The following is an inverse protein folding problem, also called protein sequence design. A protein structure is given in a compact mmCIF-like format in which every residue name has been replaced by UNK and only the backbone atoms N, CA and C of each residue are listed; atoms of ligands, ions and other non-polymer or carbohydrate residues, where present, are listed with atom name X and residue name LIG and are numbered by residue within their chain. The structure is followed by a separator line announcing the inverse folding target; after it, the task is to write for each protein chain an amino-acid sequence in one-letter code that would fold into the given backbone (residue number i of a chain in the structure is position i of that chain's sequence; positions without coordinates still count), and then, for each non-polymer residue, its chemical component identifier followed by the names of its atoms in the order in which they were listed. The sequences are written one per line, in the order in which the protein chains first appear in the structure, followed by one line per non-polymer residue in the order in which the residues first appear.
data_IF_769696493231
#
_entry.id   IF_769696493231
#
_cell.length_a   1.000
_cell.length_b   1.000
_cell.length_c   1.000
_cell.angle_alpha   90.00
_cell.angle_beta   90.00
_cell.angle_gamma   90.00
#
_symmetry.space_group_name_H-M   'P 1'
#
loop_
_entity.id
_entity.type
_entity.pdbx_description
1 polymer ?
#
# COMPACT_ATOMS: atom_id res chain seq x y z
N UNK A 1 -6.56 -1.52 -3.76
CA UNK A 1 -6.01 -0.84 -2.50
C UNK A 1 -6.67 0.62 -2.45
N UNK A 2 -6.36 1.31 -3.16
CA UNK A 2 -6.67 2.94 -3.13
C UNK A 2 -7.99 3.19 -2.72
N UNK A 3 -8.77 2.46 -3.47
CA UNK A 3 -10.62 3.15 -3.33
C UNK A 3 -11.10 2.27 -2.11
N UNK A 4 -10.66 1.48 -1.58
CA UNK A 4 -10.60 1.01 -0.24
C UNK A 4 -10.06 2.38 1.12
N UNK A 5 -8.97 2.58 0.42
CA UNK A 5 -8.67 3.42 1.60
C UNK A 5 -9.08 4.74 1.44
N UNK A 6 -9.77 4.99 0.08
CA UNK A 6 -10.80 6.28 0.14
C UNK A 6 -11.84 6.00 0.55
N UNK A 7 -12.85 4.83 0.30
CA UNK A 7 -13.71 4.26 1.48
C UNK A 7 -13.82 4.76 2.53
N UNK A 8 -12.12 4.29 3.91
CA UNK A 8 -11.65 4.84 4.91
C UNK A 8 -12.10 5.99 5.07
N UNK A 9 -11.19 6.83 4.72
CA UNK A 9 -11.05 8.45 4.70
C UNK A 9 -12.54 9.39 4.82
N UNK A 10 -12.87 9.02 3.78
CA UNK A 10 -15.01 9.40 3.43
C UNK A 10 -15.36 8.50 4.96
N UNK A 11 -15.94 7.47 5.18
CA UNK A 11 -16.48 6.62 6.33
C UNK A 11 -15.67 7.41 7.67
N UNK A 12 -14.41 7.70 8.01
CA UNK A 12 -14.34 8.46 9.12
C UNK A 12 -14.42 9.79 9.19
N UNK A 13 -14.23 10.79 7.80
CA UNK A 13 -15.05 11.62 8.00
C UNK A 13 -16.88 12.27 7.63
N UNK A 14 -17.00 11.55 7.65
CA UNK A 14 -18.51 10.97 7.56
C UNK A 14 -18.77 10.33 8.74
N UNK A 15 -18.07 10.00 9.79
CA UNK A 15 -18.43 9.24 10.99
C UNK A 15 -19.06 8.07 11.17
N UNK A 16 -18.70 7.16 10.44
CA UNK A 16 -19.09 6.11 10.21
C UNK A 16 -19.35 5.25 11.48
N UNK A 17 -19.97 4.40 11.52
CA UNK A 17 -20.03 3.35 13.03
C UNK A 17 -19.04 2.72 12.73
N UNK A 18 -18.29 2.09 14.43
CA UNK A 18 -17.43 1.24 14.51
C UNK A 18 -17.43 0.18 13.50
N UNK A 19 -18.13 -0.69 13.62
CA UNK A 19 -18.55 -1.53 12.82
C UNK A 19 -18.10 -1.48 11.02
N UNK A 20 -18.40 -0.25 10.80
CA UNK A 20 -18.21 -0.31 8.88
C UNK A 20 -16.77 -0.13 8.85
N UNK A 21 -16.14 0.91 9.64
CA UNK A 21 -14.75 1.20 9.95
C UNK A 21 -14.00 0.17 10.19
N UNK A 22 -14.13 -0.93 10.52
CA UNK A 22 -13.53 -2.09 11.06
C UNK A 22 -13.36 -3.45 9.19
N UNK A 23 -14.96 -3.24 9.26
CA UNK A 23 -15.11 -3.64 7.94
C UNK A 23 -13.93 -3.47 6.86
N UNK A 24 -14.11 -2.17 6.62
CA UNK A 24 -13.36 -1.20 5.59
C UNK A 24 -11.53 -1.75 5.82
N UNK A 25 -11.34 -1.44 6.80
CA UNK A 25 -9.85 -1.86 7.79
C UNK A 25 -9.95 -3.41 7.28
N UNK A 26 -10.40 -4.41 7.32
CA UNK A 26 -9.93 -5.88 7.23
C UNK A 26 -10.29 -5.93 5.71
N UNK A 27 -10.86 -5.50 5.09
CA UNK A 27 -10.63 -5.20 3.42
C UNK A 27 -9.51 -4.89 2.98
N UNK A 28 -8.79 -3.40 3.80
CA UNK A 28 -8.01 -3.18 3.37
C UNK A 28 -6.51 -4.07 3.52
N UNK A 29 -6.51 -4.83 4.93
CA UNK A 29 -5.53 -5.73 4.98
C UNK A 29 -5.54 -6.94 4.40
N UNK A 30 -6.74 -7.69 3.64
CA UNK A 30 -6.49 -8.79 3.02
C UNK A 30 -5.93 -8.09 1.96
N UNK A 31 -6.56 -7.29 0.83
CA UNK A 31 -6.08 -6.51 -0.11
C UNK A 31 -4.79 -6.53 -0.16
N UNK A 32 -4.22 -6.02 1.15
CA UNK A 32 -2.49 -5.20 1.27
C UNK A 32 -2.12 -6.80 0.79
N UNK A 33 -1.92 -8.33 1.96
CA UNK A 33 -1.71 -9.52 1.87
C UNK A 33 -1.50 -9.89 0.91
N UNK A 34 -2.81 -9.61 -0.07
CA UNK A 34 -3.18 -10.27 -1.62
C UNK A 34 -2.44 -9.30 -2.06
N UNK A 35 -1.68 -8.12 -2.66
CA UNK A 35 -0.83 -7.68 -3.44
C UNK A 35 -0.30 -8.30 -3.54
N UNK A 36 0.26 -8.70 -5.33
CA UNK A 36 1.04 -9.20 -6.01
C UNK A 36 2.72 -9.09 -5.99
N UNK A 37 2.93 -7.29 -5.80
CA UNK A 37 4.22 -6.65 -5.47
C UNK A 37 4.45 -7.12 -3.76
N UNK A 38 3.58 -8.16 -3.15
CA UNK A 38 4.19 -8.68 -1.74
C UNK A 38 4.46 -9.73 -1.75
N UNK A 39 4.51 -10.52 -2.52
CA UNK A 39 4.85 -11.59 -3.13
C UNK A 39 6.37 -11.70 -3.95
N UNK A 40 7.63 -12.76 -3.35
CA UNK A 40 8.55 -12.95 -4.14
C UNK A 40 8.17 -13.81 -5.46
N UNK A 41 7.24 -13.36 -6.02
CA UNK A 41 6.58 -14.36 -7.36
C UNK A 41 5.91 -13.34 -7.88
N UNK A 42 5.54 -12.07 -7.57
CA UNK A 42 5.04 -11.35 -8.04
C UNK A 42 5.58 -10.15 -9.25
N UNK A 43 5.38 -9.30 -10.31
CA UNK A 43 5.94 -8.61 -11.11
C UNK A 43 7.35 -8.39 -10.63
N UNK A 44 7.34 -7.76 -9.95
CA UNK A 44 8.94 -7.67 -8.93
C UNK A 44 9.97 -8.69 -9.22
N UNK A 45 9.11 -9.82 -9.47
CA UNK A 45 10.38 -11.00 -9.41
C UNK A 45 11.05 -11.03 -11.12
N UNK A 46 10.44 -10.85 -12.00
CA UNK A 46 10.27 -10.25 -13.34
C UNK A 46 11.47 -9.27 -13.34
N UNK A 47 11.45 -8.44 -12.89
CA UNK A 47 11.88 -6.94 -13.09
C UNK A 47 13.19 -7.12 -12.07
N UNK A 48 13.28 -8.21 -11.29
CA UNK A 48 14.71 -8.56 -11.15
C UNK A 48 15.74 -9.25 -11.54
N UNK A 49 15.02 -10.26 -12.46
CA UNK A 49 15.79 -10.89 -13.49
C UNK A 49 16.03 -9.76 -14.64
N UNK A 50 14.97 -9.20 -15.09
CA UNK A 50 15.55 -8.73 -16.43
C UNK A 50 16.26 -7.19 -16.04
N UNK A 51 16.26 -6.30 -14.98
CA UNK A 51 16.55 -4.72 -14.85
C UNK A 51 17.30 -5.53 -13.52
N UNK A 52 18.47 -5.55 -13.22
CA UNK A 52 18.71 -5.97 -11.86
C UNK A 52 19.23 -4.61 -10.82
N UNK A 53 19.39 -3.78 -12.05
CA UNK A 53 20.09 -2.39 -11.06
C UNK A 53 18.83 -1.62 -10.65
N UNK A 54 17.76 -2.21 -10.98
CA UNK A 54 16.69 -1.79 -9.65
C UNK A 54 16.24 -2.54 -8.33
N UNK A 55 17.16 -3.33 -8.29
CA UNK A 55 16.80 -4.36 -6.92
C UNK A 55 16.68 -3.61 -5.70
N UNK A 56 17.64 -2.27 -5.56
CA UNK A 56 17.81 -1.92 -4.71
C UNK A 56 15.92 -1.19 -4.52
N UNK A 57 15.78 -0.29 -5.24
CA UNK A 57 14.53 0.36 -5.40
C UNK A 57 13.06 -0.88 -5.54
N UNK A 58 13.19 -2.19 -6.02
CA UNK A 58 12.09 -3.28 -5.54
C UNK A 58 12.70 -3.63 -4.16
N UNK A 59 13.58 -3.77 -3.65
CA UNK A 59 13.53 -4.27 -2.07
C UNK A 59 12.99 -3.34 -1.11
N UNK A 60 13.00 -1.96 -1.21
CA UNK A 60 12.65 -0.32 -0.62
C UNK A 60 10.86 -0.90 -0.64
N UNK A 61 10.37 -1.06 -1.63
CA UNK A 61 9.13 -0.52 -1.93
C UNK A 61 8.13 -2.59 -1.49
N UNK A 62 8.85 -3.62 -2.11
CA UNK A 62 8.28 -4.78 -1.00
C UNK A 62 8.43 -4.67 0.45
N UNK A 63 9.60 -3.74 1.28
CA UNK A 63 9.64 -3.38 2.50
C UNK A 63 8.75 -2.72 2.72
N UNK A 64 8.34 -2.15 2.12
CA UNK A 64 6.73 -0.91 2.39
C UNK A 64 5.36 -1.71 2.62
N UNK A 65 5.38 -2.81 2.20
CA UNK A 65 4.55 -3.65 2.76
C UNK A 65 4.30 -3.97 4.10
N UNK A 66 5.36 -4.18 4.56
CA UNK A 66 5.56 -4.19 6.37
C UNK A 66 5.01 -3.24 6.85
N UNK A 67 5.67 -1.54 6.49
CA UNK A 67 4.96 -0.63 7.00
C UNK A 67 4.01 -0.92 6.71
N UNK A 68 2.80 -0.71 5.61
CA UNK A 68 1.58 -0.02 5.38
C UNK A 68 0.87 -1.28 6.56
N UNK A 69 1.00 -2.51 5.98
CA UNK A 69 0.42 -4.03 7.53
C UNK A 69 1.08 -3.49 8.62
N UNK A 70 1.71 -2.85 9.45
CA UNK A 70 2.26 -2.34 11.03
C UNK A 70 0.87 -1.18 11.33
N UNK A 71 1.06 -0.37 9.97
CA UNK A 71 0.08 0.95 9.70
C UNK A 71 -1.56 0.81 9.91
N UNK A 72 -1.82 -0.44 9.07
CA UNK A 72 -3.44 -1.26 9.39
C UNK A 72 -3.65 -1.56 10.69
N UNK A 73 -2.61 -2.47 11.02
CA UNK A 73 -2.62 -3.27 12.53
C UNK A 73 -3.06 -1.91 13.69
N UNK A 74 -2.04 -1.17 13.64
CA UNK A 74 -1.90 -0.17 14.63
C UNK A 74 -3.73 1.05 14.64
N UNK A 75 -4.35 1.01 13.62
CA UNK A 75 -5.31 1.17 13.33
C UNK A 75 -6.75 0.75 14.00
N UNK A 76 -6.62 -0.84 13.80
CA UNK A 76 -7.44 -1.94 14.51
C UNK A 76 -7.33 -1.70 15.89
N UNK A 77 -6.17 -1.91 16.19
CA UNK A 77 -5.70 -1.13 18.06
C UNK A 77 -6.13 -0.34 18.38
N UNK A 78 -6.87 1.13 17.47
CA UNK A 78 -7.00 2.51 18.41
C UNK A 78 -8.71 1.99 17.71
N UNK A 79 -9.32 1.83 16.78
CA UNK A 79 -10.56 1.32 16.40
C UNK A 79 -11.33 0.41 17.81
N UNK A 80 -10.09 -0.31 18.10
CA UNK A 80 -10.29 -1.33 19.46
C UNK A 80 -11.16 -0.25 20.87
N UNK A 81 -9.43 0.39 20.82
CA UNK A 81 -9.73 1.15 21.97
C UNK A 81 -10.87 2.13 22.12
N UNK A 82 -11.42 2.71 21.04
CA UNK A 82 -12.52 4.18 20.58
C UNK A 82 -11.67 4.77 20.11
N UNK A 83 -11.90 4.77 18.69
CA UNK A 83 -11.63 5.79 17.73
C UNK A 83 -11.39 7.26 18.34
N UNK A 84 -10.20 7.47 18.91
CA UNK A 84 -9.77 9.18 19.24
C UNK A 84 -9.46 10.60 18.20
N UNK A 85 -10.10 11.43 18.37
CA UNK A 85 -9.64 12.41 17.78
C UNK A 85 -8.43 12.64 16.93
N UNK A 86 -7.07 11.72 17.16
CA UNK A 86 -6.22 11.40 16.37
C UNK A 86 -6.64 10.38 15.22
N UNK A 87 -7.48 9.67 15.05
CA UNK A 87 -7.74 8.93 14.21
C UNK A 87 -8.24 9.12 13.06
N UNK A 88 -8.99 10.16 12.61
CA UNK A 88 -9.02 10.98 11.30
C UNK A 88 -7.70 10.90 10.51
N UNK A 89 -6.70 11.81 11.76
CA UNK A 89 -5.57 11.75 11.20
C UNK A 89 -4.79 11.02 10.13
N UNK A 90 -4.63 9.69 11.76
CA UNK A 90 -3.47 8.49 11.04
C UNK A 90 -4.22 7.93 10.23
N UNK A 91 -5.44 7.83 9.50
CA UNK A 91 -6.08 7.25 8.54
C UNK A 91 -6.13 7.71 7.36
N UNK A 92 -6.13 9.28 7.35
CA UNK A 92 -4.92 10.44 6.57
C UNK A 92 -3.65 9.97 5.90
N UNK A 93 -2.99 9.57 7.02
CA UNK A 93 -1.39 9.68 7.11
C UNK A 93 -1.14 8.12 5.97
N UNK A 94 -1.84 7.04 6.56
CA UNK A 94 -1.77 5.37 5.88
C UNK A 94 -2.34 6.00 4.31
N UNK A 95 -3.52 6.90 4.29
CA UNK A 95 -3.71 7.12 2.64
C UNK A 95 -2.61 7.77 2.08
N UNK A 96 -1.86 8.92 2.52
CA UNK A 96 -0.69 9.25 2.17
C UNK A 96 0.06 8.11 1.64
N UNK A 97 0.54 7.49 2.34
CA UNK A 97 1.84 6.35 2.09
C UNK A 97 1.13 5.10 0.96
N UNK A 98 0.10 4.41 1.48
CA UNK A 98 -0.54 4.18 0.18
C UNK A 98 -0.46 4.67 -1.09
N UNK A 99 -0.83 6.12 -1.33
CA UNK A 99 -0.44 6.58 -2.25
C UNK A 99 0.69 6.82 -2.98
N UNK A 100 1.67 6.79 -1.81
CA UNK A 100 3.35 7.02 -2.14
C UNK A 100 3.70 5.72 -2.78
N UNK A 101 3.14 4.91 -2.11
CA UNK A 101 3.99 3.08 -2.68
C UNK A 101 3.35 2.94 -3.93
N UNK A 102 2.03 3.45 -4.36
CA UNK A 102 1.55 2.89 -5.76
C UNK A 102 2.20 4.10 -6.74
N UNK A 103 2.70 5.50 -6.52
CA UNK A 103 3.46 6.14 -7.69
C UNK A 103 4.55 5.44 -7.53
N UNK A 104 5.37 5.17 -6.61
CA UNK A 104 6.36 4.64 -6.57
C UNK A 104 6.48 3.27 -7.43
N UNK A 105 5.93 2.06 -7.24
CA UNK A 105 5.06 1.16 -7.73
C UNK A 105 5.20 1.25 -9.12
N UNK A 106 3.93 2.32 -9.79
CA UNK A 106 4.00 2.72 -10.95
C UNK A 106 5.41 2.66 -11.70
N UNK A 107 5.94 3.96 -11.09
CA UNK A 107 7.89 4.62 -11.48
C UNK A 107 8.60 3.46 -12.29
N UNK A 108 8.40 2.47 -11.11
CA UNK A 108 9.43 1.51 -11.01
C UNK A 108 8.67 0.46 -12.17
N UNK A 109 7.89 0.10 -12.90
CA UNK A 109 7.53 -0.62 -13.67
C UNK A 109 7.76 0.27 -15.15
N UNK A 110 7.33 1.56 -14.88
CA UNK A 110 7.74 1.98 -15.97
C UNK A 110 9.37 1.99 -16.27
N UNK A 111 10.00 2.59 -15.41
CA UNK A 111 11.30 2.37 -16.02
C UNK A 111 11.56 1.40 -16.65
N UNK A 112 10.88 -0.01 -15.52
CA UNK A 112 11.54 -1.46 -16.29
C UNK A 112 11.32 -1.61 -18.13
N UNK A 113 10.04 -1.09 -17.81
CA UNK A 113 9.47 -1.51 -19.34
C UNK A 113 9.76 -0.47 -20.64
N UNK A 114 10.36 0.90 -19.65
CA UNK A 114 10.40 1.87 -20.38
C UNK A 114 12.31 1.59 -20.97
N UNK A 115 12.77 1.47 -20.27
CA UNK A 115 14.59 1.34 -20.23
C UNK A 115 14.77 -0.23 -21.23
N UNK A 116 13.76 -1.04 -21.20
CA UNK A 116 14.62 -1.99 -21.83
C UNK A 116 14.12 -2.43 -23.47
N UNK A 117 13.12 -1.26 -23.69
CA UNK A 117 13.18 -1.05 -24.95
C UNK A 117 13.94 -0.12 -25.57
N UNK A 118 15.12 0.15 -24.88
CA UNK A 118 15.95 1.97 -25.61
C UNK A 118 17.52 1.15 -26.24
N UNK A 119 17.51 -0.10 -25.68
CA UNK A 119 18.95 -0.65 -25.22
C UNK A 119 19.28 -1.76 -26.93
N UNK A 120 18.75 -1.14 -28.10
CA UNK A 120 19.07 -2.01 -29.11
C UNK A 120 20.14 -0.71 -30.17
N UNK A 121 21.40 -0.85 -29.69
CA UNK A 121 22.27 -0.53 -30.88
C UNK A 121 23.04 -0.93 -30.99
#
# INVERSE_FOLDING_TARGET
MLETAQALEGAVVGRAPVEQLHQILSHLRVTLAAHPDSSETGPYAEILTAAPHLTRRVRVLVGEHDRLALAIDGLFERLEAGPGRRFAKEVAELLRLLRAHQRRGAQLLHEAYTVDLGGET
#
